data_IF_142562337533
#
_entry.id   IF_142562337533
#
_cell.length_a   1.000
_cell.length_b   1.000
_cell.length_c   1.000
_cell.angle_alpha   90.00
_cell.angle_beta   90.00
_cell.angle_gamma   90.00
#
_symmetry.space_group_name_H-M   'P 1'
#
loop_
_entity.id
_entity.type
_entity.pdbx_description
1 polymer ?
#
# COMPACT_ATOMS: atom_id res chain seq x y z
N UNK A 1 18.43 -15.23 -13.70
CA UNK A 1 19.75 -14.22 -13.30
C UNK A 1 19.60 -13.08 -14.42
N UNK A 2 18.79 -12.12 -14.75
CA UNK A 2 19.35 -11.13 -15.52
C UNK A 2 19.82 -10.14 -15.37
N UNK A 3 20.72 -10.20 -15.76
CA UNK A 3 21.97 -8.95 -15.77
C UNK A 3 21.25 -7.92 -16.13
N UNK A 4 20.87 -7.24 -15.08
CA UNK A 4 20.80 -5.86 -15.41
C UNK A 4 21.51 -5.05 -15.83
N UNK A 5 22.15 -4.79 -16.81
CA UNK A 5 23.11 -3.78 -17.60
C UNK A 5 22.50 -2.06 -16.85
N UNK A 6 23.09 -2.14 -15.69
CA UNK A 6 23.37 -0.63 -14.96
C UNK A 6 24.18 0.08 -16.28
N UNK A 7 23.34 1.12 -17.20
CA UNK A 7 24.10 2.09 -18.06
C UNK A 7 24.89 2.83 -17.49
N UNK A 8 25.83 3.09 -17.04
CA UNK A 8 26.27 4.41 -16.36
C UNK A 8 26.32 5.70 -17.33
N UNK A 9 25.48 6.22 -16.42
CA UNK A 9 25.47 7.73 -17.16
C UNK A 9 26.49 8.77 -17.36
N UNK A 10 26.89 9.03 -18.57
CA UNK A 10 27.67 10.16 -18.08
C UNK A 10 27.40 11.20 -17.82
N UNK A 11 28.12 11.79 -16.94
CA UNK A 11 27.73 13.18 -16.42
C UNK A 11 29.13 14.15 -16.58
N UNK A 12 29.94 13.71 -18.09
CA UNK A 12 31.32 14.21 -18.11
C UNK A 12 30.78 15.66 -18.55
N UNK A 13 29.91 16.10 -18.80
CA UNK A 13 29.01 17.30 -19.53
C UNK A 13 28.39 18.17 -18.50
N UNK A 14 28.52 17.83 -17.75
CA UNK A 14 27.53 18.22 -16.01
C UNK A 14 28.48 19.62 -16.43
N UNK A 15 27.71 20.69 -15.68
CA UNK A 15 27.74 21.82 -14.66
C UNK A 15 28.72 21.58 -13.62
N UNK A 16 30.14 21.76 -13.14
CA UNK A 16 30.53 21.66 -11.58
C UNK A 16 29.41 21.90 -10.44
N UNK A 17 28.90 22.77 -10.32
CA UNK A 17 28.27 23.01 -9.67
C UNK A 17 26.98 22.37 -9.72
N UNK A 18 26.30 21.86 -10.62
CA UNK A 18 25.06 20.95 -10.65
C UNK A 18 25.72 19.56 -10.47
N UNK A 19 26.60 18.94 -11.00
CA UNK A 19 27.24 17.50 -10.41
C UNK A 19 27.55 17.48 -8.92
N UNK A 20 28.05 18.51 -8.34
CA UNK A 20 28.00 18.34 -6.49
C UNK A 20 27.10 18.46 -6.10
N UNK A 21 25.73 18.85 -6.98
CA UNK A 21 24.07 18.99 -5.90
C UNK A 21 23.92 17.69 -6.44
N UNK A 22 23.75 17.10 -7.05
CA UNK A 22 23.32 15.64 -8.07
C UNK A 22 24.15 15.04 -6.73
N UNK A 23 25.62 14.70 -6.42
CA UNK A 23 26.50 14.13 -5.99
C UNK A 23 26.01 14.02 -4.23
N UNK A 24 25.49 15.50 -4.09
CA UNK A 24 25.55 15.64 -2.49
C UNK A 24 23.76 14.46 -2.07
N UNK A 25 22.45 14.93 -3.04
CA UNK A 25 21.66 14.21 -3.29
C UNK A 25 21.27 12.95 -3.16
N UNK A 26 22.50 12.14 -3.87
CA UNK A 26 22.64 10.84 -4.16
C UNK A 26 23.28 10.11 -2.86
N UNK A 27 24.06 11.26 -2.33
CA UNK A 27 24.65 10.80 -0.98
C UNK A 27 23.71 10.54 0.51
N UNK A 28 22.53 11.47 0.81
CA UNK A 28 21.56 11.34 1.09
C UNK A 28 20.41 10.36 1.19
N UNK A 29 20.87 9.62 -0.30
CA UNK A 29 19.53 8.44 -0.36
C UNK A 29 20.07 7.57 -0.59
N UNK A 30 21.77 7.19 -0.62
CA UNK A 30 22.93 6.03 -0.22
C UNK A 30 22.43 5.66 1.37
N UNK A 31 21.91 4.38 1.25
CA UNK A 31 21.96 3.41 2.84
C UNK A 31 22.67 2.69 3.24
N UNK A 32 23.87 2.94 3.66
CA UNK A 32 25.23 2.03 4.45
C UNK A 32 24.82 0.63 4.67
N UNK A 33 25.32 -0.42 4.35
CA UNK A 33 24.67 -1.60 4.85
C UNK A 33 25.01 -1.58 6.56
N UNK A 34 25.51 -0.69 7.21
CA UNK A 34 25.65 -0.57 8.62
C UNK A 34 24.31 -0.07 9.05
N UNK A 35 23.83 0.97 8.57
CA UNK A 35 22.40 1.33 8.52
C UNK A 35 21.55 0.42 8.55
N UNK A 36 21.50 -0.37 7.31
CA UNK A 36 20.67 -0.96 7.04
C UNK A 36 20.54 -1.70 7.91
N UNK A 37 21.93 -2.61 8.20
CA UNK A 37 21.58 -3.36 9.43
C UNK A 37 20.86 -3.41 10.68
N UNK A 38 21.13 -1.57 11.06
CA UNK A 38 20.88 -1.31 12.43
C UNK A 38 19.09 -1.11 12.60
N UNK A 39 18.97 -1.23 11.29
CA UNK A 39 17.31 -0.77 10.79
C UNK A 39 16.69 -1.95 10.78
N UNK A 40 17.18 -2.98 10.38
CA UNK A 40 16.87 -4.73 10.39
C UNK A 40 16.50 -4.98 11.54
N UNK A 41 17.65 -4.67 12.73
CA UNK A 41 17.46 -5.40 13.69
C UNK A 41 16.53 -4.83 14.57
N UNK A 42 16.19 -3.24 14.74
CA UNK A 42 15.15 -2.10 15.23
C UNK A 42 13.48 -2.83 14.92
N UNK A 43 13.69 -2.89 13.31
CA UNK A 43 12.40 -3.55 12.53
C UNK A 43 11.94 -4.84 13.68
N UNK A 44 13.20 -5.76 13.59
CA UNK A 44 12.45 -7.06 14.50
C UNK A 44 12.21 -6.57 15.75
N UNK A 45 12.60 -6.01 16.59
CA UNK A 45 12.05 -5.92 17.69
C UNK A 45 10.91 -4.69 17.83
N UNK A 46 10.61 -4.04 16.94
CA UNK A 46 9.31 -3.50 16.80
C UNK A 46 8.53 -4.59 16.32
N UNK A 47 8.58 -5.75 15.92
CA UNK A 47 7.81 -6.72 15.36
C UNK A 47 7.23 -7.61 16.27
N UNK A 48 8.21 -7.74 17.26
CA UNK A 48 8.00 -8.80 18.26
C UNK A 48 7.54 -7.57 19.71
N UNK A 49 7.77 -6.71 19.68
CA UNK A 49 6.79 -5.80 20.83
C UNK A 49 5.41 -5.55 20.34
N UNK A 50 4.90 -5.28 18.40
CA UNK A 50 3.57 -5.32 18.28
C UNK A 50 3.39 -6.84 18.54
N UNK A 51 3.64 -7.60 18.77
CA UNK A 51 3.35 -8.67 19.10
C UNK A 51 2.83 -9.39 20.61
N UNK A 52 3.43 -8.54 21.18
CA UNK A 52 3.97 -8.49 22.70
C UNK A 52 2.57 -7.60 23.56
N UNK A 53 2.82 -6.58 23.00
CA UNK A 53 2.08 -5.48 23.89
C UNK A 53 1.01 -5.07 22.84
N UNK A 54 0.64 -5.14 21.71
CA UNK A 54 -0.44 -4.89 21.05
C UNK A 54 -0.15 -3.53 20.30
N UNK A 55 -1.63 -2.75 19.91
CA UNK A 55 -1.56 -1.31 19.21
C UNK A 55 -0.73 -0.07 20.29
N UNK A 56 0.65 0.44 19.78
CA UNK A 56 1.22 1.36 20.58
C UNK A 56 1.53 2.17 19.49
N UNK A 57 0.91 3.36 19.21
CA UNK A 57 0.59 4.38 18.23
C UNK A 57 1.86 4.50 17.12
N UNK A 58 3.16 4.44 17.85
CA UNK A 58 4.49 4.88 17.70
C UNK A 58 4.96 3.57 16.64
N UNK A 59 5.10 2.54 17.40
CA UNK A 59 5.42 1.10 16.83
C UNK A 59 4.19 0.27 15.76
N UNK A 60 5.13 -1.07 15.66
CA UNK A 60 4.41 -1.60 14.42
C UNK A 60 3.06 -2.66 15.06
N UNK A 61 1.52 -2.43 14.60
CA UNK A 61 0.67 -2.83 15.45
C UNK A 61 0.27 -4.45 15.55
N UNK A 62 1.20 -5.06 14.61
CA UNK A 62 1.26 -6.76 14.26
C UNK A 62 -0.78 -7.09 14.49
N UNK A 63 -1.40 -6.72 14.12
CA UNK A 63 -2.68 -7.13 13.73
C UNK A 63 -3.27 -8.62 13.60
N UNK A 64 -3.84 -9.16 14.85
CA UNK A 64 -4.39 -10.81 14.31
C UNK A 64 -5.28 -10.47 13.47
N UNK A 65 -5.23 -11.24 12.63
CA UNK A 65 -6.60 -11.28 11.51
C UNK A 65 -7.62 -12.92 11.25
N UNK A 66 -7.42 -13.63 12.71
CA UNK A 66 -7.94 -14.49 12.96
C UNK A 66 -8.26 -15.58 11.98
N UNK A 67 -7.23 -15.77 10.95
CA UNK A 67 -7.46 -16.54 9.98
C UNK A 67 -6.26 -17.63 10.76
N UNK A 68 -7.00 -19.26 10.99
CA UNK A 68 -6.60 -20.05 11.80
C UNK A 68 -6.26 -20.95 11.30
N UNK A 69 -6.18 -21.49 9.65
CA UNK A 69 -5.59 -22.34 8.93
C UNK A 69 -5.01 -22.23 7.70
N UNK A 70 -4.20 -22.53 7.04
CA UNK A 70 -3.96 -22.65 5.72
C UNK A 70 -4.81 -23.13 5.02
N UNK A 71 -5.18 -22.33 3.89
CA UNK A 71 -5.44 -22.79 2.88
C UNK A 71 -5.02 -23.96 2.12
N UNK A 72 -5.27 -24.86 1.68
CA UNK A 72 -4.83 -26.51 1.37
C UNK A 72 -4.66 -26.53 0.12
N UNK A 73 -5.52 -25.96 -1.20
CA UNK A 73 -5.44 -25.43 -2.44
C UNK A 73 -6.51 -26.89 -2.79
N UNK A 74 -7.22 -27.10 -1.90
CA UNK A 74 -8.61 -28.32 -1.89
C UNK A 74 -10.22 -27.93 -2.29
N UNK A 75 -9.87 -26.80 -1.48
CA UNK A 75 -11.19 -25.80 -1.50
C UNK A 75 -12.09 -25.89 -2.62
N UNK A 76 -13.09 -26.35 -2.46
CA UNK A 76 -13.94 -25.61 -3.93
C UNK A 76 -15.33 -25.40 -3.22
N UNK A 77 -16.22 -24.10 -4.20
CA UNK A 77 -17.51 -23.41 -4.22
C UNK A 77 -17.31 -22.50 -4.68
N UNK A 78 -18.38 -21.84 -4.51
CA UNK A 78 -18.61 -20.16 -4.76
C UNK A 78 -18.59 -19.50 -3.77
N UNK A 79 -17.72 -18.41 -4.08
CA UNK A 79 -17.72 -17.37 -2.56
C UNK A 79 -17.59 -15.66 -3.53
N UNK A 80 -18.55 -15.41 -3.01
CA UNK A 80 -18.26 -14.04 -2.60
C UNK A 80 -16.91 -12.95 -2.25
N UNK A 81 -16.30 -11.93 -3.25
CA UNK A 81 -15.56 -11.36 -2.16
C UNK A 81 -15.83 -9.60 -2.89
N UNK A 82 -15.62 -8.83 -1.78
CA UNK A 82 -15.58 -7.43 -1.85
C UNK A 82 -14.22 -6.76 -2.05
N UNK A 83 -13.69 -6.01 -2.40
CA UNK A 83 -12.30 -5.18 -2.21
C UNK A 83 -12.93 -3.57 -1.66
N UNK A 84 -13.05 -3.47 -0.83
CA UNK A 84 -13.30 -1.38 -0.56
C UNK A 84 -11.72 -0.84 -0.57
N UNK A 85 -10.97 -0.43 -1.68
CA UNK A 85 -10.45 0.08 -1.48
C UNK A 85 -10.41 2.04 -1.58
N UNK A 86 -9.67 3.22 -1.95
CA UNK A 86 -9.48 4.01 -1.54
C UNK A 86 -10.18 4.51 -2.46
N UNK A 87 -10.68 4.01 -3.79
CA UNK A 87 -11.30 5.16 -5.10
C UNK A 87 -12.08 4.18 -5.68
N UNK A 88 -12.48 2.41 -5.85
CA UNK A 88 -13.08 2.06 -5.93
C UNK A 88 -13.26 0.42 -5.42
N UNK A 89 -14.92 -0.13 -5.31
CA UNK A 89 -15.30 -0.85 -4.90
C UNK A 89 -14.99 -2.02 -5.57
N UNK A 90 -14.47 -3.68 -5.58
CA UNK A 90 -14.65 -4.02 -6.73
C UNK A 90 -15.46 -5.54 -5.97
N UNK A 91 -15.86 -6.05 -6.76
CA UNK A 91 -17.24 -7.42 -6.06
C UNK A 91 -16.75 -8.44 -7.73
N UNK A 92 -16.35 -9.95 -6.66
CA UNK A 92 -15.48 -11.00 -7.12
C UNK A 92 -16.52 -11.91 -6.94
N UNK A 93 -16.98 -12.94 -7.90
CA UNK A 93 -16.99 -14.22 -7.63
C UNK A 93 -15.71 -15.19 -7.82
N UNK A 94 -15.67 -15.98 -6.83
CA UNK A 94 -14.58 -16.96 -6.75
C UNK A 94 -14.74 -18.23 -7.29
N UNK A 95 -14.85 -18.85 -8.27
CA UNK A 95 -15.30 -20.20 -7.95
C UNK A 95 -13.90 -21.34 -7.77
N UNK A 96 -13.67 -22.00 -6.57
CA UNK A 96 -12.90 -22.14 -6.35
C UNK A 96 -12.95 -23.95 -7.02
N UNK A 97 -11.94 -24.44 -7.82
CA UNK A 97 -12.02 -25.94 -8.25
C UNK A 97 -11.37 -26.59 -7.69
N UNK A 98 -10.83 -26.42 -6.71
CA UNK A 98 -9.51 -27.24 -5.76
C UNK A 98 -8.55 -27.76 -7.05
N UNK A 99 -7.72 -28.65 -6.74
CA UNK A 99 -6.19 -28.65 -7.12
C UNK A 99 -5.56 -27.53 -7.38
N UNK A 100 -5.70 -26.29 -6.69
CA UNK A 100 -4.94 -25.15 -6.69
C UNK A 100 -5.57 -24.48 -7.58
N UNK A 101 -6.70 -24.80 -8.47
CA UNK A 101 -7.38 -23.55 -9.37
C UNK A 101 -8.34 -23.05 -8.73
N UNK A 102 -8.78 -22.05 -9.65
CA UNK A 102 -10.20 -21.17 -9.01
C UNK A 102 -10.34 -20.18 -10.66
N UNK A 103 -11.85 -19.48 -10.54
CA UNK A 103 -11.59 -19.01 -12.22
C UNK A 103 -12.58 -17.54 -11.03
N UNK A 104 -12.58 -16.40 -12.17
CA UNK A 104 -13.42 -15.28 -11.05
C UNK A 104 -13.95 -14.64 -12.13
N UNK A 105 -15.31 -13.73 -12.04
CA UNK A 105 -15.73 -12.87 -12.62
C UNK A 105 -16.18 -12.00 -11.57
N UNK A 106 -15.41 -10.39 -12.00
CA UNK A 106 -15.64 -9.14 -11.38
C UNK A 106 -16.05 -7.98 -12.18
N UNK A 107 -16.73 -7.22 -11.33
CA UNK A 107 -16.84 -6.04 -11.57
C UNK A 107 -16.31 -4.96 -10.83
N UNK A 108 -15.88 -3.97 -11.14
CA UNK A 108 -15.57 -2.52 -10.55
C UNK A 108 -16.60 -1.31 -10.73
N UNK A 109 -16.40 -0.40 -9.60
CA UNK A 109 -17.46 0.38 -9.06
C UNK A 109 -16.43 1.53 -8.97
N UNK A 110 -16.44 2.79 -9.30
CA UNK A 110 -15.83 3.95 -8.82
C UNK A 110 -17.01 4.40 -7.67
N UNK A 111 -16.01 4.85 -6.34
CA UNK A 111 -16.59 5.18 -4.94
C UNK A 111 -16.90 6.77 -5.57
N UNK A 112 -17.82 7.57 -5.62
CA UNK A 112 -18.39 8.58 -5.39
C UNK A 112 -17.50 9.58 -5.07
N UNK A 113 -16.49 10.77 -5.28
CA UNK A 113 -16.14 11.89 -4.10
C UNK A 113 -16.74 12.15 -2.78
N UNK A 114 -17.88 12.23 -2.73
CA UNK A 114 -18.08 13.09 -2.11
C UNK A 114 -18.76 12.36 -1.07
N UNK A 115 -19.05 11.02 -1.55
CA UNK A 115 -18.95 9.63 -0.49
C UNK A 115 -18.14 9.15 0.69
N UNK A 116 -16.82 9.66 0.10
CA UNK A 116 -15.27 9.42 0.74
C UNK A 116 -15.22 10.21 2.17
N UNK A 117 -16.09 11.38 2.47
CA UNK A 117 -16.29 12.39 3.12
C UNK A 117 -17.84 13.03 3.85
N UNK A 118 -18.71 11.77 3.75
CA UNK A 118 -19.87 12.23 4.20
C UNK A 118 -20.15 11.95 5.48
N UNK A 119 -21.29 12.72 6.13
CA UNK A 119 -21.33 12.69 7.42
C UNK A 119 -22.24 11.67 7.81
N UNK A 120 -22.86 11.16 6.66
CA UNK A 120 -23.69 9.94 7.12
C UNK A 120 -23.36 8.78 6.44
N UNK A 121 -23.05 7.70 7.68
CA UNK A 121 -22.36 6.66 7.42
C UNK A 121 -23.45 5.63 6.48
N UNK A 122 -24.23 5.70 6.30
CA UNK A 122 -25.16 4.91 6.09
C UNK A 122 -24.99 5.14 4.37
N UNK A 123 -24.82 6.11 3.81
CA UNK A 123 -24.27 6.48 2.19
C UNK A 123 -23.29 5.20 1.00
N UNK A 124 -21.97 4.96 2.16
CA UNK A 124 -21.31 4.47 2.04
C UNK A 124 -21.60 2.71 1.97
N UNK A 125 -22.33 1.99 2.74
CA UNK A 125 -22.66 1.52 3.40
C UNK A 125 -23.65 0.55 2.18
N UNK A 126 -24.73 1.54 2.01
CA UNK A 126 -25.99 1.49 1.13
C UNK A 126 -25.84 1.72 -0.20
N UNK A 127 -24.30 1.83 -0.87
CA UNK A 127 -24.11 2.27 -1.90
C UNK A 127 -23.23 0.56 -2.45
N UNK A 128 -22.23 0.02 -1.31
CA UNK A 128 -21.91 -1.24 -1.57
C UNK A 128 -22.81 -2.32 -1.42
N UNK A 129 -23.41 -2.10 -0.61
CA UNK A 129 -24.84 -2.47 -1.07
C UNK A 129 -25.83 -2.95 -2.17
N UNK A 130 -26.00 -1.67 -2.86
CA UNK A 130 -26.56 -1.79 -4.15
C UNK A 130 -25.78 -2.16 -5.42
N UNK A 131 -24.60 -1.89 -5.20
CA UNK A 131 -23.12 -2.30 -6.12
C UNK A 131 -23.53 -4.04 -6.03
N UNK A 132 -23.38 -4.91 -4.74
CA UNK A 132 -23.45 -6.06 -4.98
C UNK A 132 -24.83 -6.58 -5.68
N UNK A 133 -26.17 -5.90 -5.55
CA UNK A 133 -27.35 -6.18 -5.67
C UNK A 133 -27.33 -6.32 -7.24
N UNK A 134 -27.09 -5.57 -7.87
CA UNK A 134 -26.29 -5.18 -9.19
C UNK A 134 -25.74 -6.12 -10.02
N UNK A 135 -24.87 -6.50 -9.12
CA UNK A 135 -23.85 -7.43 -9.34
C UNK A 135 -24.24 -9.03 -9.34
N UNK A 136 -25.01 -9.43 -8.44
CA UNK A 136 -25.77 -10.32 -8.35
C UNK A 136 -26.65 -10.52 -9.71
N UNK A 137 -27.68 -9.70 -9.82
CA UNK A 137 -28.47 -9.52 -10.83
C UNK A 137 -27.64 -9.79 -12.12
N UNK A 138 -26.20 -9.09 -12.62
CA UNK A 138 -25.81 -9.60 -13.69
C UNK A 138 -25.37 -11.18 -14.06
N UNK A 139 -24.52 -11.64 -12.56
CA UNK A 139 -24.23 -12.84 -12.64
C UNK A 139 -25.20 -14.21 -12.57
N UNK A 140 -26.59 -13.80 -12.15
CA UNK A 140 -27.98 -14.90 -12.05
C UNK A 140 -28.96 -14.05 -12.97
N UNK A 141 -28.69 -13.99 -14.38
CA UNK A 141 -30.12 -13.38 -15.13
C UNK A 141 -31.09 -13.87 -15.15
N UNK A 142 -31.18 -15.38 -15.11
CA UNK A 142 -32.24 -15.93 -14.66
C UNK A 142 -32.70 -15.97 -13.38
N UNK A 143 -32.43 -15.00 -12.45
CA UNK A 143 -32.53 -15.25 -10.73
C UNK A 143 -31.64 -16.27 -9.66
N UNK A 144 -31.71 -15.89 -8.23
CA UNK A 144 -30.63 -16.31 -8.03
C UNK A 144 -31.87 -17.84 -7.57
N UNK A 145 -31.27 -18.47 -7.18
CA UNK A 145 -32.12 -19.87 -6.50
C UNK A 145 -32.51 -20.02 -5.46
N UNK A 146 -33.48 -20.39 -5.70
CA UNK A 146 -34.17 -20.04 -4.18
C UNK A 146 -33.13 -21.51 -3.00
N UNK A 147 -33.03 -20.58 -1.90
CA UNK A 147 -32.50 -21.04 -1.03
C UNK A 147 -30.77 -20.97 -0.62
N UNK A 148 -30.30 -20.52 -2.36
CA UNK A 148 -29.10 -20.40 -2.03
C UNK A 148 -28.60 -18.75 -1.38
N UNK A 149 -27.51 -19.07 -0.61
CA UNK A 149 -27.16 -17.82 -0.03
C UNK A 149 -25.24 -17.90 0.00
N UNK A 150 -24.87 -16.56 -0.46
CA UNK A 150 -23.63 -16.73 -0.91
C UNK A 150 -22.89 -16.31 0.53
N UNK A 151 -21.65 -16.80 0.74
CA UNK A 151 -20.33 -16.49 2.16
C UNK A 151 -19.97 -15.16 0.64
N UNK A 152 -19.70 -14.54 1.74
CA UNK A 152 -18.63 -13.04 1.55
C UNK A 152 -17.33 -13.23 2.31
N UNK A 153 -16.09 -12.87 1.60
CA UNK A 153 -15.39 -12.26 2.38
C UNK A 153 -14.96 -10.72 2.04
N UNK A 154 -15.16 -10.18 3.04
CA UNK A 154 -14.82 -8.62 2.39
C UNK A 154 -14.08 -7.92 3.27
N UNK A 155 -12.73 -7.68 1.78
CA UNK A 155 -11.92 -7.41 1.93
C UNK A 155 -11.58 -5.61 2.53
N UNK A 156 -10.99 -5.01 3.46
CA UNK A 156 -11.44 -3.95 4.07
C UNK A 156 -10.34 -3.40 4.18
N UNK A 157 -9.64 -2.82 2.97
CA UNK A 157 -8.34 -2.18 3.07
C UNK A 157 -7.90 -0.74 4.09
N UNK A 158 -8.37 -0.95 5.67
CA UNK A 158 -8.32 -0.04 6.45
C UNK A 158 -7.41 -0.64 7.75
N UNK A 159 -7.30 -0.09 8.60
CA UNK A 159 -6.85 -0.61 10.21
C UNK A 159 -8.28 -0.46 10.99
N UNK A 160 -7.64 -2.13 11.38
CA UNK A 160 -8.86 -2.69 11.58
C UNK A 160 -8.19 -3.60 13.02
N UNK A 161 -8.77 -2.75 14.16
CA UNK A 161 -8.92 -4.45 15.35
C UNK A 161 -10.27 -5.43 15.39
N UNK A 162 -9.77 -6.77 15.15
CA UNK A 162 -10.69 -7.83 14.70
C UNK A 162 -10.20 -8.61 16.46
N UNK A 163 -11.65 -9.35 16.92
CA UNK A 163 -11.55 -10.11 18.17
C UNK A 163 -11.47 -11.79 17.54
N UNK A 164 -12.40 -11.73 16.03
CA UNK A 164 -12.86 -12.96 15.37
C UNK A 164 -12.36 -12.53 13.79
N UNK A 165 -12.49 -13.59 12.82
CA UNK A 165 -12.77 -13.70 11.39
C UNK A 165 -13.54 -12.60 10.57
N UNK A 166 -14.91 -12.68 11.31
CA UNK A 166 -16.52 -12.43 11.05
C UNK A 166 -16.58 -10.84 11.64
N UNK A 167 -15.50 -10.34 11.91
CA UNK A 167 -15.61 -9.01 12.19
C UNK A 167 -14.80 -7.86 12.26
N UNK A 168 -14.49 -6.40 12.50
CA UNK A 168 -13.67 -5.56 12.32
C UNK A 168 -13.65 -3.90 12.83
N UNK A 169 -13.05 -3.92 13.88
CA UNK A 169 -13.61 -2.61 14.29
C UNK A 169 -12.56 -1.42 13.84
N UNK A 170 -13.08 -0.44 12.90
CA UNK A 170 -12.19 0.17 12.29
C UNK A 170 -11.75 1.26 13.23
N UNK A 171 -10.07 0.96 13.22
CA UNK A 171 -9.46 2.36 13.87
C UNK A 171 -9.51 3.46 13.72
N UNK A 172 -8.83 3.95 12.37
CA UNK A 172 -9.13 4.94 11.57
C UNK A 172 -9.24 4.52 10.38
N UNK A 173 -10.11 6.17 9.88
CA UNK A 173 -9.84 6.36 7.95
C UNK A 173 -8.67 6.63 7.74
N UNK A 174 -7.88 6.32 6.16
CA UNK A 174 -7.36 6.21 5.79
C UNK A 174 -7.53 6.75 3.92
N UNK A 175 -6.74 6.81 3.11
CA UNK A 175 -6.87 6.84 1.97
C UNK A 175 -7.91 8.09 1.56
N UNK A 176 -7.90 9.06 2.02
CA UNK A 176 -8.61 9.83 1.81
C UNK A 176 -10.56 10.09 1.87
N UNK A 177 -10.30 8.79 3.22
CA UNK A 177 -12.07 8.72 3.81
C UNK A 177 -11.60 9.39 5.04
N UNK A 178 -12.94 9.77 5.50
CA UNK A 178 -13.04 10.55 6.67
C UNK A 178 -14.86 10.99 6.69
N UNK A 179 -15.26 9.90 7.38
CA UNK A 179 -16.59 9.21 7.32
C UNK A 179 -17.39 9.46 9.01
N UNK A 180 -18.45 10.04 9.24
CA UNK A 180 -18.65 9.99 10.75
C UNK A 180 -18.85 8.62 11.30
N UNK A 181 -19.21 8.61 12.45
CA UNK A 181 -19.63 7.72 13.27
C UNK A 181 -18.90 6.21 12.69
N UNK A 182 -17.82 5.95 12.11
CA UNK A 182 -17.63 4.93 11.72
C UNK A 182 -16.58 4.33 12.77
N UNK A 183 -15.51 5.31 12.39
CA UNK A 183 -14.40 4.81 12.93
C UNK A 183 -14.70 4.50 14.94
N UNK A 184 -13.86 3.43 15.63
CA UNK A 184 -14.53 2.71 16.48
C UNK A 184 -15.79 1.88 16.71
N UNK A 185 -16.33 1.42 15.37
CA UNK A 185 -17.27 0.44 15.25
C UNK A 185 -16.89 -0.67 14.31
N UNK A 186 -17.65 -1.56 14.56
CA UNK A 186 -17.10 -3.04 13.73
C UNK A 186 -18.13 -2.50 12.55
N UNK A 187 -17.81 -2.26 10.99
CA UNK A 187 -18.02 -2.36 9.71
C UNK A 187 -18.82 -3.48 9.26
N UNK A 188 -18.80 -4.40 10.04
CA UNK A 188 -19.72 -5.90 9.34
C UNK A 188 -21.20 -5.42 9.17
N UNK A 189 -21.58 -5.05 10.77
CA UNK A 189 -22.95 -5.05 11.30
C UNK A 189 -23.38 -3.87 10.50
N UNK A 190 -22.62 -2.84 10.28
CA UNK A 190 -22.99 -1.80 9.63
C UNK A 190 -23.31 -1.93 7.84
N UNK A 191 -22.28 -3.20 6.95
CA UNK A 191 -22.51 -3.35 5.72
C UNK A 191 -23.75 -4.69 6.08
N UNK A 192 -24.19 -5.61 6.75
CA UNK A 192 -25.12 -6.36 6.80
C UNK A 192 -26.33 -5.88 7.29
N UNK A 193 -26.56 -4.89 7.98
CA UNK A 193 -27.81 -4.36 7.96
C UNK A 193 -28.12 -4.01 6.60
N UNK A 194 -27.61 -2.88 5.69
CA UNK A 194 -27.86 -2.51 4.02
C UNK A 194 -28.20 -3.84 3.32
N UNK A 195 -27.63 -4.87 3.41
CA UNK A 195 -27.51 -5.95 2.67
C UNK A 195 -28.82 -6.71 3.12
N UNK A 196 -29.52 -6.63 4.48
CA UNK A 196 -30.73 -7.36 4.88
C UNK A 196 -32.18 -6.38 4.52
N UNK A 197 -31.44 -5.25 4.34
CA UNK A 197 -32.60 -3.67 4.12
C UNK A 197 -32.67 -4.03 2.78
N UNK A 198 -32.31 -4.56 1.80
CA UNK A 198 -31.97 -4.92 0.21
C UNK A 198 -32.21 -6.75 0.37
N UNK A 199 -32.29 -7.49 1.33
CA UNK A 199 -33.20 -9.22 1.18
C UNK A 199 -32.39 -9.70 0.34
N UNK A 200 -30.86 -9.40 0.51
CA UNK A 200 -29.89 -9.83 -0.48
C UNK A 200 -29.48 -11.66 0.32
N UNK A 201 -29.38 -12.31 -0.63
CA UNK A 201 -29.07 -13.34 -0.25
C UNK A 201 -27.43 -13.74 -0.01
N UNK A 202 -27.09 -12.94 1.06
CA UNK A 202 -25.72 -12.67 1.81
C UNK A 202 -24.99 -12.77 3.00
N UNK A 203 -24.01 -13.71 3.13
CA UNK A 203 -23.74 -13.75 4.84
C UNK A 203 -22.28 -13.25 4.24
N UNK A 204 -21.56 -12.40 5.31
CA UNK A 204 -20.27 -11.91 5.70
C UNK A 204 -19.72 -13.35 6.23
N UNK A 205 -18.86 -13.44 6.02
CA UNK A 205 -18.10 -14.86 6.89
C UNK A 205 -16.86 -14.33 7.48
N UNK A 206 -16.06 -13.56 6.52
CA UNK A 206 -14.42 -13.05 6.87
C UNK A 206 -14.46 -12.13 6.93
N UNK A 207 -13.69 -10.89 7.28
CA UNK A 207 -13.19 -9.68 7.37
C UNK A 207 -11.40 -9.60 7.34
N UNK A 208 -10.85 -9.04 6.42
CA UNK A 208 -9.76 -9.28 6.15
C UNK A 208 -9.12 -8.15 5.50
N UNK A 209 -7.84 -7.78 6.01
CA UNK A 209 -6.97 -6.77 4.99
C UNK A 209 -6.66 -7.11 3.72
N UNK A 210 -6.51 -6.05 3.04
CA UNK A 210 -5.84 -6.77 0.99
C UNK A 210 -4.65 -7.61 1.54
N UNK A 211 -3.60 -7.34 2.25
CA UNK A 211 -2.27 -7.85 2.06
C UNK A 211 -2.76 -9.12 3.00
N UNK A 212 -3.30 -9.40 3.85
CA UNK A 212 -4.03 -10.77 4.35
C UNK A 212 -4.60 -11.64 3.50
N UNK A 213 -5.62 -11.14 2.30
CA UNK A 213 -6.04 -11.78 1.19
C UNK A 213 -5.29 -12.07 0.18
N UNK A 214 -3.84 -10.80 0.22
CA UNK A 214 -3.08 -11.28 -0.77
C UNK A 214 -2.21 -12.53 -0.84
N UNK A 215 -2.04 -12.47 1.02
CA UNK A 215 -1.21 -14.29 1.23
C UNK A 215 -1.78 -15.64 1.19
N UNK A 216 -3.12 -15.14 1.51
CA UNK A 216 -4.53 -16.40 1.55
C UNK A 216 -4.12 -16.88 0.45
N UNK A 217 -4.46 -15.97 -0.93
CA UNK A 217 -4.36 -16.34 -2.12
C UNK A 217 -3.48 -16.44 -2.96
N UNK A 218 -2.46 -16.00 -2.75
CA UNK A 218 -0.98 -16.87 -3.30
C UNK A 218 -0.93 -18.18 -2.35
N UNK A 219 -0.96 -18.27 -1.51
CA UNK A 219 -0.92 -19.65 -0.77
C UNK A 219 -1.75 -20.83 -1.15
N UNK A 220 -2.92 -20.32 -1.52
CA UNK A 220 -3.83 -21.36 -2.07
C UNK A 220 -3.51 -21.96 -3.33
N UNK A 221 -2.69 -21.27 -4.20
CA UNK A 221 -1.72 -21.48 -5.30
C UNK A 221 -0.71 -22.06 -5.14
N UNK A 222 0.12 -21.52 -4.09
CA UNK A 222 1.29 -22.15 -3.91
C UNK A 222 1.16 -22.35 -2.66
N UNK A 223 1.65 -23.40 -1.75
CA UNK A 223 1.47 -23.99 -0.52
C UNK A 223 2.96 -23.54 0.11
N UNK A 224 4.09 -23.01 -0.76
CA UNK A 224 5.23 -22.47 -0.13
C UNK A 224 5.47 -21.39 -0.09
N UNK A 225 4.09 -20.50 -0.38
CA UNK A 225 4.10 -18.72 0.10
C UNK A 225 4.26 -19.08 1.59
N UNK A 226 4.95 -17.80 2.17
CA UNK A 226 5.03 -17.80 3.65
C UNK A 226 4.92 -16.46 3.91
N UNK A 227 4.81 -15.09 3.28
CA UNK A 227 4.49 -14.48 3.26
C UNK A 227 4.10 -13.31 2.07
N UNK A 228 3.02 -12.48 2.61
CA UNK A 228 2.44 -11.85 1.00
C UNK A 228 3.00 -10.24 1.74
N UNK A 229 3.42 -9.54 0.72
CA UNK A 229 3.82 -7.81 0.79
C UNK A 229 2.86 -7.36 -0.55
N UNK A 230 2.69 -6.03 0.20
CA UNK A 230 2.28 -4.79 -0.79
C UNK A 230 3.11 -3.71 -0.87
N UNK A 231 3.76 -3.67 -2.43
CA UNK A 231 4.30 -2.48 -2.51
C UNK A 231 3.99 -1.70 -3.65
N UNK A 232 2.98 -0.92 -2.77
CA UNK A 232 2.06 -0.13 -4.72
C UNK A 232 1.59 1.79 -3.73
N UNK A 233 0.30 1.80 -3.61
CA UNK A 233 0.33 3.34 -2.86
C UNK A 233 0.65 3.61 -1.67
N UNK A 234 0.64 2.06 -0.58
CA UNK A 234 1.76 2.34 0.29
C UNK A 234 1.80 0.77 0.33
N UNK A 235 2.47 0.38 1.84
CA UNK A 235 3.30 -0.45 2.04
C UNK A 235 2.53 -1.44 3.15
N UNK A 236 2.63 -2.73 3.07
CA UNK A 236 1.80 -3.92 4.29
C UNK A 236 2.91 -4.96 4.19
N UNK A 237 2.50 -5.94 4.57
CA UNK A 237 2.77 -7.31 4.81
C UNK A 237 2.72 -7.82 5.92
N UNK A 238 1.85 -9.34 5.01
CA UNK A 238 1.11 -9.94 6.48
C UNK A 238 2.09 -11.80 6.40
N UNK A 239 2.14 -12.36 7.39
CA UNK A 239 2.64 -13.31 7.89
C UNK A 239 1.89 -14.31 8.67
N UNK A 240 1.91 -15.89 8.41
CA UNK A 240 1.34 -16.68 9.55
C UNK A 240 2.55 -17.02 10.90
N UNK A 241 2.26 -16.68 11.95
CA UNK A 241 3.34 -17.07 13.19
C UNK A 241 1.88 -18.10 14.20
N UNK A 242 2.89 -18.32 14.90
CA UNK A 242 1.82 -19.66 16.03
C UNK A 242 0.85 -18.65 16.90
N UNK A 243 0.09 -19.26 17.54
CA UNK A 243 -0.55 -18.58 18.65
C UNK A 243 0.41 -18.34 20.31
N UNK A 244 1.00 -19.55 20.43
CA UNK A 244 2.13 -19.32 21.58
C UNK A 244 3.16 -17.88 20.96
N UNK A 245 3.17 -18.02 19.88
CA UNK A 245 4.29 -16.59 19.96
C UNK A 245 3.66 -15.22 19.83
N UNK A 246 2.55 -15.11 20.15
CA UNK A 246 1.66 -13.98 19.87
C UNK A 246 1.15 -13.33 21.53
N UNK A 247 1.86 -13.30 22.69
CA UNK A 247 1.70 -12.92 24.12
C UNK A 247 0.27 -11.98 23.78
N UNK A 248 0.10 -11.36 23.29
CA UNK A 248 -1.20 -10.62 23.59
C UNK A 248 -2.19 -10.77 23.25
N UNK A 249 -2.47 -11.99 22.87
CA UNK A 249 -3.87 -12.57 23.00
C UNK A 249 -3.83 -13.82 24.23
N UNK A 250 -3.09 -14.14 25.11
CA UNK A 250 -2.83 -14.73 26.10
C UNK A 250 -4.20 -15.08 27.32
N UNK A 251 -5.09 -14.03 26.84
CA UNK A 251 -6.45 -13.73 27.56
C UNK A 251 -7.53 -14.05 26.64
N UNK A 252 -7.36 -13.84 25.23
CA UNK A 252 -8.43 -13.55 24.34
C UNK A 252 -8.70 -14.79 23.21
N UNK A 253 -8.10 -16.16 23.98
CA UNK A 253 -8.64 -17.10 22.88
C UNK A 253 -9.94 -17.85 23.42
N UNK A 254 -10.46 -18.83 22.42
CA UNK A 254 -10.77 -19.27 22.84
C UNK A 254 -10.56 -21.19 22.97
N UNK A 255 -11.47 -21.63 23.91
CA UNK A 255 -10.97 -22.97 24.36
C UNK A 255 -10.62 -23.87 23.72
N UNK A 256 -11.06 -23.95 22.53
CA UNK A 256 -10.24 -25.08 21.76
C UNK A 256 -9.56 -24.41 20.80
N UNK A 257 -8.50 -23.13 20.82
CA UNK A 257 -7.52 -23.29 20.11
C UNK A 257 -6.59 -23.03 20.65
N UNK A 258 -5.38 -24.47 20.28
CA UNK A 258 -4.43 -24.92 20.68
C UNK A 258 -3.08 -23.70 20.84
N UNK A 259 -1.82 -23.96 20.99
CA UNK A 259 -0.84 -23.41 20.94
C UNK A 259 -0.03 -22.89 19.80
N UNK A 260 0.10 -23.90 19.15
CA UNK A 260 0.45 -24.34 17.92
C UNK A 260 -0.69 -24.26 16.57
N UNK A 261 -1.18 -23.78 16.68
CA UNK A 261 -2.51 -22.95 15.93
C UNK A 261 -1.86 -22.50 14.91
N UNK A 262 -1.89 -21.89 13.66
CA UNK A 262 -0.88 -20.89 12.92
C UNK A 262 -2.44 -19.61 13.07
N UNK A 263 -1.80 -18.54 12.84
CA UNK A 263 -2.27 -17.01 12.98
C UNK A 263 -1.74 -15.99 12.05
N UNK A 264 -2.97 -15.62 11.17
CA UNK A 264 -2.30 -14.97 10.24
C UNK A 264 -2.33 -13.49 10.80
N UNK A 265 -1.19 -12.80 10.71
CA UNK A 265 -0.81 -11.01 11.52
C UNK A 265 -0.77 -10.15 10.14
N UNK A 266 -1.23 -9.38 10.26
CA UNK A 266 -1.77 -7.96 9.15
C UNK A 266 -0.30 -6.85 9.85
N UNK A 267 0.43 -7.31 9.58
CA UNK A 267 1.54 -6.18 10.07
C UNK A 267 1.21 -4.78 10.61
N UNK A 268 1.17 -4.31 9.62
CA UNK A 268 0.92 -2.85 9.52
C UNK A 268 2.27 -1.98 9.71
N UNK A 269 3.44 -2.62 9.01
CA UNK A 269 4.28 -1.70 9.06
C UNK A 269 4.75 -0.40 8.62
N UNK A 270 4.18 0.12 7.56
CA UNK A 270 3.90 1.28 7.14
C UNK A 270 4.28 2.69 8.71
N UNK A 271 3.62 1.65 9.92
CA UNK A 271 3.88 2.63 10.81
C UNK A 271 5.60 2.44 11.02
N UNK A 272 6.71 1.60 10.83
CA UNK A 272 8.04 1.69 11.01
C UNK A 272 8.45 2.84 11.49
N UNK A 273 8.91 2.94 12.75
CA UNK A 273 9.70 4.39 13.07
C UNK A 273 9.59 5.35 13.01
N UNK A 274 7.79 5.33 13.43
CA UNK A 274 7.41 6.77 13.84
C UNK A 274 8.31 7.24 14.60
N UNK A 275 9.00 6.94 15.78
CA UNK A 275 9.98 7.44 16.73
C UNK A 275 11.30 8.43 15.86
N UNK A 276 11.44 7.63 14.21
CA UNK A 276 13.06 8.64 14.17
C UNK A 276 13.36 8.56 14.43
N UNK A 277 14.01 6.87 15.31
CA UNK A 277 15.32 6.35 15.75
C UNK A 277 16.26 5.79 14.56
N UNK A 278 15.98 5.34 13.43
CA UNK A 278 16.85 4.38 12.65
C UNK A 278 16.57 5.04 11.26
N UNK A 279 15.97 4.88 10.59
CA UNK A 279 16.02 5.28 9.17
C UNK A 279 16.36 6.93 8.47
N UNK A 280 16.90 6.46 7.68
CA UNK A 280 17.92 7.62 7.19
C UNK A 280 17.00 8.71 6.09
N UNK A 281 16.03 9.53 7.16
CA UNK A 281 15.30 10.71 6.65
C UNK A 281 16.10 11.66 6.53
N UNK A 282 15.86 12.24 4.77
CA UNK A 282 16.32 13.72 4.35
C UNK A 282 15.91 14.62 4.72
N UNK A 283 15.97 15.55 4.30
CA UNK A 283 15.55 16.69 4.22
C UNK A 283 13.62 16.73 3.25
N UNK A 284 13.82 16.33 2.70
CA UNK A 284 12.62 15.92 1.86
C UNK A 284 11.84 15.13 2.70
N UNK A 285 12.04 13.93 3.16
CA UNK A 285 11.09 13.09 3.81
C UNK A 285 10.40 13.79 5.16
N UNK A 286 11.14 15.14 5.74
CA UNK A 286 10.76 15.09 6.79
C UNK A 286 9.96 16.53 6.20
N UNK A 287 9.95 16.94 5.17
CA UNK A 287 9.03 17.82 4.57
C UNK A 287 7.86 17.44 3.70
N UNK A 288 8.02 16.04 3.32
CA UNK A 288 6.84 15.21 2.76
C UNK A 288 6.16 14.91 4.59
N UNK A 289 6.09 14.27 5.47
CA UNK A 289 5.90 14.03 6.80
C UNK A 289 5.38 15.33 7.38
N UNK A 290 5.69 16.85 7.75
CA UNK A 290 5.26 17.79 7.96
C UNK A 290 4.31 18.36 6.81
N UNK A 291 4.23 17.91 5.87
CA UNK A 291 2.79 18.59 4.79
C UNK A 291 1.76 17.64 4.57
N UNK A 292 1.99 16.07 5.08
CA UNK A 292 1.31 15.22 5.04
C UNK A 292 -0.09 15.19 5.76
N UNK A 293 -1.35 14.38 5.56
CA UNK A 293 -2.91 14.43 6.86
C UNK A 293 -2.22 14.51 8.09
N UNK A 294 -1.06 13.71 8.25
CA UNK A 294 -0.70 12.92 9.40
C UNK A 294 0.91 13.05 10.13
N UNK A 295 1.12 13.94 10.29
CA UNK A 295 2.64 13.89 10.84
C UNK A 295 2.93 13.24 11.68
N UNK A 296 4.18 12.75 11.49
CA UNK A 296 4.71 11.47 12.65
C UNK A 296 4.14 10.07 12.45
N UNK A 297 3.18 10.37 11.64
CA UNK A 297 2.73 8.80 10.92
C UNK A 297 3.13 7.99 10.05
N UNK A 298 3.29 6.65 9.80
CA UNK A 298 3.92 6.39 8.44
C UNK A 298 5.16 6.14 8.12
N UNK A 299 6.21 6.56 8.94
CA UNK A 299 7.27 6.87 8.45
C UNK A 299 8.19 6.28 7.68
N UNK A 300 7.76 4.91 7.42
CA UNK A 300 8.26 3.78 6.75
C UNK A 300 7.46 3.61 5.68
N UNK A 301 6.02 3.88 5.58
CA UNK A 301 5.43 4.16 4.34
C UNK A 301 6.02 5.24 3.36
N UNK A 302 6.00 6.62 4.08
CA UNK A 302 6.29 8.04 3.09
C UNK A 302 7.71 7.58 2.89
N UNK A 303 8.69 6.61 3.01
CA UNK A 303 9.90 6.37 2.10
C UNK A 303 10.53 5.54 1.45
N UNK A 304 9.01 4.55 1.46
CA UNK A 304 9.29 3.65 0.60
C UNK A 304 8.16 3.33 -0.40
N UNK A 305 6.97 3.83 -0.45
CA UNK A 305 5.22 3.92 -1.11
C UNK A 305 5.58 4.16 -1.77
N UNK A 306 4.81 3.97 -3.47
CA UNK A 306 4.58 4.66 -4.69
C UNK A 306 4.30 5.84 -4.22
N UNK A 307 3.29 6.07 -3.33
CA UNK A 307 2.58 7.59 -3.26
C UNK A 307 3.12 8.71 -2.99
N UNK A 308 4.35 8.61 -2.47
CA UNK A 308 5.32 9.21 -1.96
C UNK A 308 6.87 9.56 -2.50
N UNK A 309 7.29 8.48 -3.98
CA UNK A 309 8.72 8.41 -4.40
C UNK A 309 8.75 9.13 -5.54
N UNK A 310 7.38 9.67 -5.96
CA UNK A 310 7.36 10.89 -7.02
C UNK A 310 7.11 12.63 -6.32
N UNK A 311 7.18 12.39 -5.24
CA UNK A 311 6.98 13.35 -4.52
C UNK A 311 8.29 13.93 -4.09
N UNK A 312 9.44 12.80 -3.41
CA UNK A 312 10.44 13.11 -3.01
C UNK A 312 11.03 13.81 -4.15
N UNK A 313 10.93 12.99 -5.55
CA UNK A 313 11.31 13.33 -6.51
C UNK A 313 11.45 15.23 -7.43
N UNK A 314 10.02 15.20 -7.34
CA UNK A 314 9.20 16.76 -7.55
C UNK A 314 9.98 17.84 -6.55
N UNK A 315 10.19 17.04 -5.15
CA UNK A 315 10.73 18.25 -3.91
C UNK A 315 12.03 18.42 -4.46
N UNK A 316 13.18 17.51 -4.80
CA UNK A 316 14.62 17.87 -5.27
C UNK A 316 14.40 18.61 -6.48
N UNK A 317 13.77 18.54 -7.57
CA UNK A 317 13.79 19.10 -9.04
C UNK A 317 13.57 20.83 -8.40
N UNK A 318 12.26 21.29 -7.81
CA UNK A 318 12.09 22.11 -6.88
C UNK A 318 13.27 23.07 -6.11
N UNK A 319 13.96 22.19 -5.42
CA UNK A 319 15.34 22.68 -4.70
C UNK A 319 15.96 23.06 -5.75
N UNK A 320 16.27 22.30 -6.76
CA UNK A 320 16.86 22.48 -8.08
C UNK A 320 16.81 23.76 -8.47
N UNK A 321 15.75 23.80 -9.06
CA UNK A 321 15.21 24.88 -9.59
C UNK A 321 15.12 26.36 -9.01
N UNK A 322 14.89 26.15 -7.52
CA UNK A 322 15.21 27.30 -6.56
C UNK A 322 16.61 28.04 -6.66
N UNK A 323 16.91 27.14 -6.97
CA UNK A 323 18.65 27.05 -7.08
C UNK A 323 19.34 27.38 -8.32
N UNK A 324 18.46 27.69 -8.85
CA UNK A 324 18.77 28.13 -10.49
C UNK A 324 19.96 26.90 -11.14
N UNK A 325 19.76 25.55 -10.67
CA UNK A 325 20.48 25.16 -11.78
C UNK A 325 20.07 24.06 -12.56
N UNK A 326 18.38 23.64 -12.80
CA UNK A 326 17.35 23.62 -13.94
C UNK A 326 16.45 24.69 -13.98
N UNK A 327 15.78 24.06 -15.53
CA UNK A 327 14.82 24.14 -16.11
C UNK A 327 14.78 26.55 -16.03
N UNK A 328 15.78 26.43 -16.21
CA UNK A 328 16.65 28.07 -15.98
C UNK A 328 15.73 29.05 -16.97
N UNK A 329 15.02 28.49 -18.15
CA UNK A 329 14.52 29.31 -19.24
C UNK A 329 12.86 29.81 -18.15
N UNK A 330 12.69 28.80 -17.61
CA UNK A 330 10.91 29.06 -17.20
C UNK A 330 10.88 29.96 -16.04
N UNK A 331 10.10 31.26 -16.28
CA UNK A 331 9.96 32.23 -15.29
C UNK A 331 9.04 31.67 -13.97
N UNK A 332 9.88 32.42 -12.46
CA UNK A 332 9.11 31.74 -11.22
C UNK A 332 7.42 31.76 -11.39
N UNK A 333 6.50 32.42 -12.14
CA UNK A 333 5.36 33.04 -12.21
C UNK A 333 5.04 32.69 -13.89
N UNK A 334 5.65 31.27 -14.29
CA UNK A 334 5.27 30.49 -15.27
C UNK A 334 4.38 29.56 -14.56
N UNK A 335 3.57 29.20 -15.28
CA UNK A 335 2.18 28.22 -15.45
C UNK A 335 2.99 26.67 -15.39
N UNK A 336 4.56 26.66 -15.71
CA UNK A 336 4.93 25.54 -15.78
C UNK A 336 5.50 25.33 -14.38
N UNK A 337 6.31 26.43 -14.35
CA UNK A 337 6.46 26.28 -12.51
C UNK A 337 5.69 26.58 -11.42
N UNK A 338 4.07 26.57 -11.57
CA UNK A 338 3.29 26.67 -10.63
C UNK A 338 3.11 25.49 -11.03
N UNK A 339 2.83 24.44 -12.10
CA UNK A 339 2.52 23.20 -12.56
C UNK A 339 3.94 22.52 -11.58
N UNK A 340 4.88 22.70 -11.92
CA UNK A 340 5.80 21.63 -10.99
C UNK A 340 5.64 21.42 -9.49
N UNK A 341 5.46 22.54 -8.99
CA UNK A 341 5.44 23.18 -7.66
C UNK A 341 3.99 22.74 -6.86
N UNK A 342 3.15 22.06 -7.79
CA UNK A 342 2.07 21.03 -7.77
C UNK A 342 2.45 20.02 -6.90
N UNK A 343 1.85 19.98 -5.46
CA UNK A 343 2.00 18.38 -4.77
C UNK A 343 1.75 17.33 -5.54
N UNK A 344 2.32 16.25 -5.32
CA UNK A 344 2.03 15.11 -5.66
C UNK A 344 1.68 14.92 -7.26
N UNK A 345 1.97 15.97 -8.11
CA UNK A 345 1.95 16.21 -9.59
C UNK A 345 3.09 14.87 -9.99
N UNK A 346 3.55 14.49 -9.63
CA UNK A 346 4.37 13.27 -10.05
C UNK A 346 4.19 12.08 -9.21
N UNK A 347 3.61 11.07 -9.59
CA UNK A 347 3.88 9.35 -9.34
C UNK A 347 5.61 8.60 -9.53
N UNK A 348 4.78 7.61 -8.91
CA UNK A 348 6.07 6.26 -9.04
C UNK A 348 6.49 5.61 -10.61
N UNK A 349 5.27 6.39 -11.54
CA UNK A 349 5.51 5.80 -12.80
C UNK A 349 6.35 7.13 -13.79
N UNK A 350 6.57 7.91 -12.87
CA UNK A 350 7.43 8.88 -13.39
C UNK A 350 8.86 8.45 -13.04
N UNK A 351 9.46 8.21 -12.29
CA UNK A 351 10.63 7.30 -11.39
C UNK A 351 10.89 6.46 -12.36
N UNK A 352 9.74 5.06 -12.82
CA UNK A 352 10.07 3.78 -13.17
C UNK A 352 10.34 4.36 -15.05
N UNK A 353 9.69 5.23 -15.39
CA UNK A 353 9.77 5.12 -17.02
C UNK A 353 11.09 5.90 -17.30
N UNK A 354 11.77 6.73 -16.02
CA UNK A 354 13.80 7.28 -16.14
C UNK A 354 13.82 5.86 -15.68
N UNK A 355 13.88 5.31 -15.19
CA UNK A 355 15.14 4.02 -14.56
C UNK A 355 15.19 3.15 -16.18
N UNK A 356 13.84 2.75 -16.97
CA UNK A 356 13.62 1.69 -17.95
C UNK A 356 14.46 2.74 -19.50
N UNK A 357 14.38 3.84 -19.36
CA UNK A 357 14.75 4.55 -20.59
C UNK A 357 16.41 4.25 -20.55
N UNK A 358 16.36 3.73 -21.65
CA UNK A 358 17.90 2.77 -22.07
C UNK A 358 18.12 3.41 -23.65
N UNK A 359 17.62 4.28 -23.75
CA UNK A 359 17.92 5.45 -25.18
C UNK A 359 18.74 6.22 -24.91
N UNK A 360 19.57 6.47 -26.04
CA UNK A 360 21.60 7.69 -25.52
C UNK A 360 20.47 8.96 -25.20
N UNK A 361 19.78 9.18 -25.79
CA UNK A 361 19.43 10.46 -25.92
C UNK A 361 18.07 10.73 -24.60
N UNK A 362 17.53 9.86 -24.18
CA UNK A 362 16.73 9.40 -23.22
C UNK A 362 15.06 9.95 -23.13
N UNK A 363 15.07 9.51 -24.79
CA UNK A 363 13.47 10.31 -25.19
C UNK A 363 12.31 9.95 -24.40
N UNK A 364 12.40 9.05 -23.90
CA UNK A 364 11.05 8.51 -22.99
C UNK A 364 11.05 9.11 -21.59
N UNK A 365 12.72 10.05 -21.57
CA UNK A 365 12.28 10.85 -20.35
C UNK A 365 12.07 12.20 -20.90
N UNK A 366 12.13 12.58 -21.47
CA UNK A 366 12.29 13.91 -22.49
C UNK A 366 10.53 14.53 -22.32
N UNK A 367 10.14 13.07 -23.36
CA UNK A 367 8.76 13.12 -23.64
C UNK A 367 7.48 12.96 -21.95
N UNK A 368 8.04 12.05 -21.18
CA UNK A 368 7.47 12.18 -19.99
C UNK A 368 7.58 13.82 -19.09
N UNK A 369 8.36 14.10 -18.87
CA UNK A 369 8.41 15.79 -18.34
C UNK A 369 7.51 16.97 -19.68
N UNK A 370 7.76 16.38 -20.74
CA UNK A 370 7.28 17.54 -21.97
C UNK A 370 5.32 17.34 -21.56
N UNK A 371 4.71 15.75 -21.70
CA UNK A 371 3.88 15.67 -21.14
C UNK A 371 2.99 15.96 -20.24
N UNK A 372 3.69 15.65 -19.27
CA UNK A 372 3.36 15.45 -17.52
C UNK A 372 3.13 16.97 -17.21
N UNK A 373 4.39 17.21 -17.12
CA UNK A 373 4.80 18.74 -16.78
C UNK A 373 5.02 20.27 -17.78
N UNK A 374 4.59 19.90 -18.98
CA UNK A 374 5.12 20.95 -20.46
C UNK A 374 6.27 21.56 -20.09
N UNK A 375 7.42 20.75 -19.94
CA UNK A 375 8.82 20.90 -19.50
C UNK A 375 9.90 20.28 -20.91
N UNK A 376 10.15 20.99 -21.29
CA UNK A 376 11.45 20.12 -22.51
C UNK A 376 13.02 20.56 -21.67
N UNK A 377 13.49 19.53 -21.36
CA UNK A 377 14.09 19.77 -20.60
C UNK A 377 15.71 19.51 -21.47
N UNK A 378 16.34 19.79 -20.92
CA UNK A 378 17.98 19.29 -21.28
C UNK A 378 18.16 17.70 -21.57
N UNK A 379 19.46 17.45 -22.15
CA UNK A 379 19.38 16.05 -22.09
C UNK A 379 20.31 16.18 -20.79
N UNK A 380 20.75 16.98 -20.45
CA UNK A 380 21.45 17.33 -19.30
C UNK A 380 20.71 16.87 -17.69
N UNK A 381 19.62 17.36 -17.99
CA UNK A 381 18.52 17.66 -17.22
C UNK A 381 17.50 16.26 -16.85
N UNK A 382 17.60 15.63 -18.45
CA UNK A 382 17.13 14.00 -18.41
C UNK A 382 17.90 13.06 -17.95
N UNK A 383 19.51 13.66 -17.85
CA UNK A 383 20.53 12.65 -17.03
C UNK A 383 20.92 12.27 -15.78
N UNK A 384 20.57 13.68 -15.58
CA UNK A 384 20.35 13.93 -13.99
C UNK A 384 19.13 13.56 -12.92
N UNK A 385 17.95 13.73 -14.18
CA UNK A 385 16.57 13.15 -13.35
C UNK A 385 16.57 11.55 -13.30
N UNK A 386 17.39 11.05 -14.14
CA UNK A 386 17.15 9.39 -13.89
C UNK A 386 18.61 8.82 -12.98
N UNK A 387 19.35 10.06 -12.69
CA UNK A 387 20.50 9.46 -11.79
C UNK A 387 19.62 9.83 -10.01
N UNK A 388 18.57 10.81 -10.07
CA UNK A 388 17.98 10.91 -8.74
C UNK A 388 16.52 10.19 -8.47
N UNK A 389 16.22 9.76 -9.79
CA UNK A 389 15.22 8.58 -10.15
C UNK A 389 15.70 7.63 -9.25
N UNK A 390 16.65 6.75 -9.75
CA UNK A 390 17.93 5.79 -9.42
C UNK A 390 17.52 5.83 -8.02
N UNK A 391 18.44 6.92 -7.09
CA UNK A 391 18.82 6.93 -5.91
C UNK A 391 18.00 6.83 -4.83
N UNK A 392 16.25 7.07 -4.94
CA UNK A 392 15.13 7.25 -4.66
C UNK A 392 14.72 5.69 -4.58
N UNK A 393 14.88 5.46 -6.02
CA UNK A 393 14.45 3.78 -6.05
C UNK A 393 15.09 2.74 -5.42
N UNK A 394 16.28 2.39 -5.59
CA UNK A 394 17.31 2.28 -5.09
C UNK A 394 17.15 2.11 -3.22
N UNK A 395 17.36 3.12 -2.32
CA UNK A 395 16.48 3.44 -1.38
C UNK A 395 15.79 2.98 -0.87
N UNK A 396 14.90 2.80 -1.59
CA UNK A 396 13.29 2.39 -1.73
C UNK A 396 13.66 0.92 -1.44
N UNK A 397 13.98 0.13 -2.11
CA UNK A 397 14.46 -0.65 -2.40
C UNK A 397 15.17 -1.75 -1.32
N UNK A 398 16.27 -0.90 -1.24
CA UNK A 398 17.50 -1.17 0.20
C UNK A 398 16.09 -1.71 1.55
N UNK A 399 15.81 0.00 2.14
CA UNK A 399 14.76 0.04 3.46
C UNK A 399 13.67 -1.17 3.38
N UNK A 400 12.95 -1.87 1.91
CA UNK A 400 12.14 -2.85 1.91
C UNK A 400 12.41 -4.04 1.94
N UNK A 401 13.65 -4.07 1.92
CA UNK A 401 14.40 -5.50 2.18
C UNK A 401 14.81 -5.54 3.46
N UNK A 402 14.12 -4.97 4.91
CA UNK A 402 14.30 -5.25 6.02
C UNK A 402 13.29 -6.07 6.61
N UNK A 403 12.14 -5.97 5.62
CA UNK A 403 10.20 -6.96 5.87
C UNK A 403 11.05 -7.94 5.71
N UNK A 404 11.58 -8.74 4.50
CA UNK A 404 12.08 -9.87 4.23
C UNK A 404 12.97 -10.76 4.96
N UNK A 405 13.43 -10.49 6.05
CA UNK A 405 14.44 -11.20 6.55
C UNK A 405 14.87 -11.81 7.65
N UNK A 406 12.78 -11.68 8.32
CA UNK A 406 12.57 -12.56 9.35
C UNK A 406 12.21 -14.00 9.25
N UNK A 407 12.04 -14.89 7.77
CA UNK A 407 11.71 -15.54 8.01
C UNK A 407 12.75 -16.07 6.60
#
# INVERSE_FOLDING_TARGET
MVELKETKIDTSDFDPTLLKEVQDYQSQFDVPVEKLNASIKYFISELERGLRDGTDPTGIPMNTAWVLEYPTGQETGDFLAIDLGGTNLRIVVVHLLGNHKFETTQSKFQIPVPMRTTHDRNELFDFIAQCLEEFLIQENPNGIPEGKVYPLGFTFSYPATQDRIDMGVLQRWTKGFDIDNVEGHDVVPLLMEKINDRKLPIRIDALINDTSGTLVASRYTDAKTEMGCIFGTGVNGAYYDRIQNIPKLENKLYDDVKPDTPMLINCEYGSFDNAHTVLPRTKFDVLIDEQSPRPGQQTFEKMTSGYYLGELLRLIFVDLYTKGLIFKEYPEDSVTIAHLKTPYILDASFLSIMEADLTDDLLETFNLFNTKLEIDPTLQECKLSKLLAQSIGTRAARLSVCELIKH
#
